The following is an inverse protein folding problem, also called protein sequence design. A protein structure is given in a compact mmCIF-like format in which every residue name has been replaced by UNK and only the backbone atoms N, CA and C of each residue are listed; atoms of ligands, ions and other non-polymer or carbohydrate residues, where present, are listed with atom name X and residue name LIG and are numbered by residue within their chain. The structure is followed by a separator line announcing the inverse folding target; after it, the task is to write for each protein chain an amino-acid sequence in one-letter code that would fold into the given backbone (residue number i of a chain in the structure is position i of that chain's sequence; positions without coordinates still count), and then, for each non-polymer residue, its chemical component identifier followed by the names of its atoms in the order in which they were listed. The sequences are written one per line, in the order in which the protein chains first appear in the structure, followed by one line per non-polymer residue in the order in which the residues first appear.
data_IF_821689041238
#
_entry.id   IF_821689041238
#
_cell.length_a   1.000
_cell.length_b   1.000
_cell.length_c   1.000
_cell.angle_alpha   90.00
_cell.angle_beta   90.00
_cell.angle_gamma   90.00
#
_symmetry.space_group_name_H-M   'P 1'
#
loop_
_entity.id
_entity.type
_entity.pdbx_description
1 polymer ?
#
# COMPACT_ATOMS: atom_id res chain seq x y z
N UNK A 1 -19.69 11.34 -15.92
CA UNK A 1 -19.31 9.98 -15.07
C UNK A 1 -19.07 9.38 -16.59
N UNK A 2 -18.83 9.38 -17.56
CA UNK A 2 -18.48 8.63 -18.69
C UNK A 2 -16.91 8.62 -19.04
N UNK A 3 -16.82 10.26 -19.27
CA UNK A 3 -15.26 10.42 -18.80
C UNK A 3 -14.10 9.40 -17.92
N UNK A 4 -14.51 9.67 -16.09
CA UNK A 4 -13.85 8.69 -15.42
C UNK A 4 -13.54 7.32 -15.90
N UNK A 5 -14.75 6.83 -16.02
CA UNK A 5 -14.63 5.46 -16.61
C UNK A 5 -14.38 4.65 -17.77
N UNK A 6 -13.44 6.08 -19.02
CA UNK A 6 -12.99 5.58 -19.77
C UNK A 6 -11.76 5.41 -19.63
N UNK A 7 -11.16 6.58 -18.66
CA UNK A 7 -9.63 6.62 -18.46
C UNK A 7 -9.45 5.32 -17.72
N UNK A 8 -10.24 4.99 -16.78
CA UNK A 8 -10.07 3.70 -15.90
C UNK A 8 -9.95 2.47 -16.56
N UNK A 9 -11.11 2.33 -17.61
CA UNK A 9 -10.42 1.28 -18.14
C UNK A 9 -9.20 1.27 -19.29
N UNK A 10 -9.07 2.54 -19.84
CA UNK A 10 -7.70 2.56 -20.92
C UNK A 10 -6.83 2.13 -19.73
N UNK A 11 -6.80 2.49 -18.80
CA UNK A 11 -5.86 2.97 -17.80
C UNK A 11 -5.25 0.89 -17.24
N UNK A 12 -6.44 0.86 -16.68
CA UNK A 12 -6.86 -0.47 -16.63
C UNK A 12 -6.52 -1.71 -17.36
N UNK A 13 -6.55 -1.84 -18.58
CA UNK A 13 -6.39 -2.30 -19.77
C UNK A 13 -5.06 -2.32 -20.15
N UNK A 14 -4.19 -1.09 -19.79
CA UNK A 14 -2.86 -0.85 -20.02
C UNK A 14 -1.82 -1.82 -19.06
N UNK A 15 -2.01 -1.59 -17.61
CA UNK A 15 -1.55 -2.68 -16.72
C UNK A 15 -1.57 -3.84 -16.98
N UNK A 16 -2.93 -4.57 -17.49
CA UNK A 16 -3.09 -6.30 -17.85
C UNK A 16 -2.50 -5.95 -19.52
N UNK A 17 -2.22 -5.46 -19.61
CA UNK A 17 -1.07 -5.98 -21.08
C UNK A 17 -0.19 -6.27 -21.35
N UNK A 18 0.36 -5.01 -20.20
CA UNK A 18 1.90 -4.84 -19.82
C UNK A 18 2.26 -6.19 -18.98
N UNK A 19 3.10 -6.90 -19.86
CA UNK A 19 4.21 -8.20 -19.35
C UNK A 19 4.58 -7.93 -17.76
N UNK A 20 5.47 -6.39 -17.78
CA UNK A 20 5.64 -6.04 -16.37
C UNK A 20 5.10 -6.36 -15.06
N UNK A 21 3.51 -5.67 -15.48
CA UNK A 21 2.72 -5.94 -14.33
C UNK A 21 2.37 -7.35 -13.89
N UNK A 22 2.53 -7.84 -14.76
CA UNK A 22 2.15 -9.90 -14.50
C UNK A 22 3.73 -10.24 -13.62
N UNK A 23 5.17 -9.26 -14.01
CA UNK A 23 6.71 -10.14 -13.19
C UNK A 23 5.97 -8.95 -11.85
N UNK A 24 5.64 -8.23 -11.76
CA UNK A 24 5.80 -7.52 -10.42
C UNK A 24 4.70 -8.32 -9.61
N UNK A 25 3.16 -8.45 -9.90
CA UNK A 25 2.49 -9.56 -9.16
C UNK A 25 2.99 -10.73 -8.90
N UNK A 26 4.04 -11.46 -9.77
CA UNK A 26 4.77 -13.18 -9.50
C UNK A 26 5.33 -12.34 -8.34
N UNK A 27 6.44 -11.55 -8.43
CA UNK A 27 7.35 -11.50 -7.71
C UNK A 27 6.89 -10.94 -6.42
N UNK A 28 6.02 -10.31 -5.95
CA UNK A 28 5.07 -9.80 -5.00
C UNK A 28 4.30 -11.23 -4.10
N UNK A 29 3.26 -11.60 -4.84
CA UNK A 29 2.90 -13.21 -4.56
C UNK A 29 4.16 -14.01 -3.93
N UNK A 30 5.33 -14.44 -4.75
CA UNK A 30 6.78 -15.35 -4.66
C UNK A 30 7.25 -14.72 -2.47
N UNK A 31 7.07 -13.37 -2.71
CA UNK A 31 7.75 -13.00 -1.52
C UNK A 31 6.94 -12.95 -0.14
N UNK A 32 5.40 -13.11 -0.11
CA UNK A 32 4.18 -13.25 0.61
C UNK A 32 4.36 -14.38 0.81
N UNK A 33 3.84 -15.13 -0.39
CA UNK A 33 3.78 -16.81 0.03
C UNK A 33 5.61 -17.45 1.30
N UNK A 34 6.59 -16.92 0.56
CA UNK A 34 8.13 -17.26 1.27
C UNK A 34 8.14 -16.47 2.49
N UNK A 35 7.42 -15.22 2.61
CA UNK A 35 7.38 -15.14 4.22
C UNK A 35 6.22 -15.13 5.45
N UNK A 36 5.22 -15.52 4.39
CA UNK A 36 4.10 -16.40 5.60
C UNK A 36 4.89 -17.78 5.97
N UNK A 37 5.66 -18.55 4.95
CA UNK A 37 5.79 -20.09 5.58
C UNK A 37 6.83 -19.86 6.63
N UNK A 38 8.32 -19.02 6.43
CA UNK A 38 8.46 -18.56 7.14
C UNK A 38 8.49 -17.92 8.57
N UNK A 39 7.60 -16.95 8.54
CA UNK A 39 6.72 -16.29 9.71
C UNK A 39 6.26 -17.83 10.79
N UNK A 40 5.05 -18.82 9.64
CA UNK A 40 4.31 -19.93 10.37
C UNK A 40 5.55 -20.88 10.53
N UNK A 41 6.96 -21.00 10.30
CA UNK A 41 8.50 -21.60 10.92
C UNK A 41 8.89 -21.47 11.94
N UNK A 42 8.82 -19.99 12.23
CA UNK A 42 9.58 -19.26 13.15
C UNK A 42 8.80 -19.63 14.51
N UNK A 43 7.21 -19.54 14.65
CA UNK A 43 6.20 -19.13 15.50
C UNK A 43 6.76 -20.54 15.89
N UNK A 44 6.55 -21.52 15.38
CA UNK A 44 6.35 -23.09 15.65
C UNK A 44 7.55 -23.32 16.40
N UNK A 45 8.66 -23.37 15.77
CA UNK A 45 10.04 -23.45 16.54
C UNK A 45 9.93 -22.62 17.44
N UNK A 46 9.59 -20.89 17.64
CA UNK A 46 9.61 -19.93 18.86
C UNK A 46 8.80 -20.92 20.25
N UNK A 47 7.39 -21.42 20.15
CA UNK A 47 6.87 -21.80 21.16
C UNK A 47 7.15 -23.46 21.36
N UNK A 48 7.64 -24.41 20.33
CA UNK A 48 8.69 -25.60 20.81
C UNK A 48 9.70 -25.17 21.84
N UNK A 49 10.64 -24.19 21.80
CA UNK A 49 11.41 -23.52 23.02
C UNK A 49 10.92 -23.36 24.01
N UNK A 50 9.91 -22.67 24.12
CA UNK A 50 8.91 -22.07 25.27
C UNK A 50 8.70 -23.03 25.94
N UNK A 51 7.99 -24.57 25.38
CA UNK A 51 7.97 -25.66 26.37
C UNK A 51 8.75 -26.29 26.75
N UNK A 52 10.12 -26.66 26.46
CA UNK A 52 10.84 -26.99 26.66
C UNK A 52 11.88 -26.36 27.08
N UNK A 53 11.45 -25.08 27.32
CA UNK A 53 11.70 -23.84 29.06
C UNK A 53 11.18 -24.29 30.06
N UNK A 54 9.74 -24.67 30.16
CA UNK A 54 9.01 -24.90 30.77
C UNK A 54 7.77 -23.48 30.96
N UNK A 55 7.79 -21.97 30.33
CA UNK A 55 7.96 -21.39 30.13
C UNK A 55 6.55 -21.01 29.30
N UNK A 56 5.60 -22.31 29.78
CA UNK A 56 4.14 -22.50 28.95
C UNK A 56 3.03 -21.60 28.88
N UNK A 57 2.99 -20.67 28.81
CA UNK A 57 2.18 -19.55 28.76
C UNK A 57 1.59 -19.83 27.30
N UNK A 58 -0.39 -19.64 27.10
CA UNK A 58 -0.50 -20.21 26.18
C UNK A 58 -0.22 -19.05 25.41
N UNK A 59 0.28 -19.24 23.99
CA UNK A 59 1.09 -18.48 23.07
C UNK A 59 -0.20 -18.63 22.13
N UNK A 60 -1.01 -17.46 21.58
CA UNK A 60 -1.73 -17.01 20.31
C UNK A 60 -0.73 -17.39 19.16
N UNK A 61 -0.35 -18.65 18.54
CA UNK A 61 0.26 -18.65 17.44
C UNK A 61 -0.32 -18.05 16.09
N UNK A 62 -1.60 -18.41 16.02
CA UNK A 62 -1.85 -18.10 14.43
C UNK A 62 -1.88 -16.54 14.59
N UNK A 63 -2.43 -15.92 15.59
CA UNK A 63 -2.71 -14.64 15.93
C UNK A 63 -0.84 -13.84 15.70
N UNK A 64 -0.02 -14.49 16.12
CA UNK A 64 1.54 -13.88 15.50
C UNK A 64 2.17 -14.25 14.35
N UNK A 65 1.66 -15.32 14.01
CA UNK A 65 1.48 -15.62 12.35
C UNK A 65 1.34 -14.05 11.80
N UNK A 66 0.04 -14.16 11.55
CA UNK A 66 -1.04 -12.95 10.93
C UNK A 66 -0.64 -11.58 11.44
N UNK A 67 0.31 -11.40 12.10
CA UNK A 67 0.67 -10.07 13.08
C UNK A 67 1.79 -9.64 11.66
N UNK A 68 3.16 -10.96 12.26
CA UNK A 68 4.25 -11.01 11.45
C UNK A 68 3.76 -10.80 9.62
N UNK A 69 2.83 -11.65 9.01
CA UNK A 69 2.61 -11.46 7.91
C UNK A 69 2.55 -10.31 7.24
N UNK A 70 1.24 -9.78 7.98
CA UNK A 70 0.76 -7.73 7.96
C UNK A 70 1.61 -6.93 7.86
N UNK A 71 2.36 -7.26 9.00
CA UNK A 71 3.54 -6.09 8.86
C UNK A 71 4.70 -6.45 7.70
N UNK A 72 5.08 -7.63 7.41
CA UNK A 72 5.69 -7.80 6.27
C UNK A 72 5.10 -7.11 5.05
N UNK A 73 3.98 -7.41 4.77
CA UNK A 73 3.22 -7.14 3.67
C UNK A 73 3.30 -5.67 3.51
N UNK A 74 2.82 -5.23 4.46
CA UNK A 74 2.80 -3.57 4.31
C UNK A 74 4.03 -2.87 4.25
N UNK A 75 5.35 -3.46 4.57
CA UNK A 75 6.70 -3.05 4.46
C UNK A 75 7.26 -3.41 2.97
N UNK A 76 6.33 -4.63 2.25
CA UNK A 76 6.78 -4.90 0.51
C UNK A 76 5.69 -3.75 -0.45
N UNK A 77 4.66 -3.59 0.35
CA UNK A 77 4.50 -1.89 -0.06
C UNK A 77 5.06 -0.81 -0.39
N UNK A 78 5.93 -0.41 0.12
CA UNK A 78 7.05 0.67 0.05
C UNK A 78 7.70 0.32 -1.22
N UNK A 79 8.15 -0.93 -1.06
CA UNK A 79 8.71 -1.34 -2.43
C UNK A 79 8.09 -1.33 -3.79
N UNK A 80 6.84 -1.98 -3.80
CA UNK A 80 5.96 -2.16 -4.87
C UNK A 80 5.02 -1.40 -5.15
N UNK A 81 4.46 0.00 -4.63
CA UNK A 81 3.62 0.59 -4.70
C UNK A 81 4.69 1.88 -5.94
N UNK A 82 5.75 2.18 -5.68
CA UNK A 82 6.69 3.18 -6.10
C UNK A 82 6.89 2.88 -8.05
N UNK A 83 7.14 1.48 -7.77
CA UNK A 83 6.95 0.70 -9.46
C UNK A 83 5.39 0.89 -10.04
N UNK A 84 4.61 0.97 -9.24
CA UNK A 84 3.04 0.70 -9.93
C UNK A 84 2.73 2.29 -9.98
N UNK A 85 3.42 3.11 -9.78
CA UNK A 85 2.68 4.52 -9.91
C UNK A 85 3.53 5.81 -10.68
N UNK A 86 5.16 4.94 -10.76
CA UNK A 86 6.30 5.35 -11.37
C UNK A 86 5.87 6.25 -13.09
N UNK A 87 4.83 5.22 -13.63
CA UNK A 87 4.43 5.72 -14.69
C UNK A 87 3.41 6.46 -15.09
N UNK A 88 2.58 6.73 -14.25
CA UNK A 88 1.07 6.77 -14.28
C UNK A 88 1.30 8.33 -14.88
N UNK A 89 1.67 9.30 -14.74
CA UNK A 89 2.26 10.65 -15.15
C UNK A 89 3.05 11.20 -16.21
N UNK A 90 4.59 10.14 -15.42
CA UNK A 90 5.80 10.46 -15.68
C UNK A 90 6.15 10.31 -17.32
N UNK A 91 5.34 8.79 -17.77
CA UNK A 91 5.53 8.46 -18.89
C UNK A 91 4.99 9.23 -20.12
N UNK A 92 3.56 9.92 -19.67
CA UNK A 92 2.68 10.16 -20.51
C UNK A 92 3.15 11.81 -20.74
N UNK A 93 4.10 12.53 -19.58
CA UNK A 93 4.59 13.71 -20.00
C UNK A 93 6.11 13.78 -20.80
N UNK A 94 6.56 12.00 -20.36
CA UNK A 94 7.54 12.13 -21.45
C UNK A 94 7.39 12.31 -22.91
N UNK A 95 6.17 10.94 -22.81
CA UNK A 95 5.92 10.95 -24.29
C UNK A 95 4.95 12.08 -25.04
N UNK A 96 5.37 12.94 -24.50
CA UNK A 96 3.97 14.35 -24.78
C UNK A 96 2.39 13.71 -25.09
N UNK A 97 1.93 12.93 -24.62
CA UNK A 97 0.84 12.53 -24.24
C UNK A 97 0.04 13.00 -23.30
N UNK A 98 0.65 13.72 -22.73
CA UNK A 98 -0.17 15.01 -21.84
C UNK A 98 -1.28 15.80 -21.95
N UNK A 99 -0.64 16.32 -23.07
CA UNK A 99 -0.92 17.12 -24.03
C UNK A 99 -2.47 17.12 -24.71
N UNK A 100 -2.63 15.41 -25.30
CA UNK A 100 -3.55 15.13 -25.97
C UNK A 100 -4.68 15.09 -24.96
N UNK A 101 -4.59 14.73 -23.58
CA UNK A 101 -5.22 14.15 -22.32
C UNK A 101 -5.86 15.67 -21.86
N UNK A 102 -5.11 16.66 -21.87
CA UNK A 102 -5.39 18.13 -21.40
C UNK A 102 -6.56 18.65 -22.91
N UNK A 103 -6.51 18.11 -23.91
CA UNK A 103 -7.37 19.09 -24.62
C UNK A 103 -8.55 18.31 -24.97
N UNK A 104 -8.78 17.04 -24.53
CA UNK A 104 -10.14 16.18 -24.22
C UNK A 104 -10.84 17.13 -23.52
N UNK A 105 -12.28 16.90 -23.89
CA UNK A 105 -13.37 17.32 -22.98
C UNK A 105 -13.72 16.88 -21.45
N UNK A 106 -12.62 16.25 -20.39
CA UNK A 106 -12.45 15.88 -20.01
C UNK A 106 -11.84 16.42 -18.67
N UNK A 107 -12.36 16.67 -17.13
CA UNK A 107 -11.82 17.31 -16.17
C UNK A 107 -10.79 16.51 -15.45
N UNK A 108 -10.13 17.60 -14.69
CA UNK A 108 -8.94 16.75 -14.56
C UNK A 108 -9.03 16.13 -13.18
N UNK A 109 -10.07 16.43 -12.65
CA UNK A 109 -10.74 15.72 -11.67
C UNK A 109 -10.77 14.02 -12.21
N UNK A 110 -12.02 13.73 -13.20
CA UNK A 110 -11.67 12.85 -13.80
C UNK A 110 -10.61 11.93 -14.44
N UNK A 111 -9.86 12.40 -14.78
CA UNK A 111 -8.17 11.81 -14.70
C UNK A 111 -7.85 11.20 -14.10
N UNK A 112 -7.67 12.17 -12.86
CA UNK A 112 -6.96 11.79 -11.57
C UNK A 112 -7.51 10.69 -10.93
N UNK A 113 -8.78 10.96 -10.75
CA UNK A 113 -9.58 9.80 -9.90
C UNK A 113 -9.84 8.96 -11.04
N UNK A 114 -10.02 8.17 -12.24
CA UNK A 114 -9.46 7.18 -12.99
C UNK A 114 -8.25 6.51 -13.12
N UNK A 115 -7.05 7.63 -12.99
CA UNK A 115 -5.89 6.91 -13.02
C UNK A 115 -5.44 6.42 -11.42
N UNK A 116 -6.09 6.77 -10.30
CA UNK A 116 -6.24 6.06 -9.19
C UNK A 116 -6.32 5.33 -9.13
N UNK A 117 -7.71 4.87 -9.29
CA UNK A 117 -8.30 3.70 -9.01
C UNK A 117 -8.15 2.69 -10.15
N UNK A 118 -7.27 3.25 -11.10
CA UNK A 118 -6.80 1.92 -12.22
C UNK A 118 -5.85 1.37 -11.29
N UNK A 119 -4.38 2.29 -10.79
CA UNK A 119 -3.74 1.41 -9.71
C UNK A 119 -4.20 0.73 -8.62
N UNK A 120 -5.12 1.42 -7.68
CA UNK A 120 -5.64 1.08 -6.92
C UNK A 120 -6.10 -0.30 -6.74
N UNK A 121 -7.28 -0.72 -8.10
CA UNK A 121 -7.61 -1.87 -8.66
C UNK A 121 -6.34 -2.80 -8.97
N UNK A 122 -5.72 -2.43 -9.30
CA UNK A 122 -4.42 -3.63 -9.56
C UNK A 122 -3.77 -4.02 -8.38
N UNK A 123 -3.81 -2.81 -7.66
CA UNK A 123 -2.63 -3.01 -6.18
C UNK A 123 -4.06 -4.22 -5.52
N UNK A 124 -5.39 -3.95 -5.68
CA UNK A 124 -6.41 -5.05 -5.25
C UNK A 124 -6.05 -6.46 -5.79
N UNK A 125 -5.89 -6.25 -7.27
CA UNK A 125 -5.63 -7.85 -7.70
C UNK A 125 -4.16 -8.47 -6.85
N UNK A 126 -3.53 -7.90 -6.86
CA UNK A 126 -2.38 -8.22 -6.26
C UNK A 126 -2.76 -8.86 -4.62
N UNK A 127 -3.54 -8.25 -3.57
CA UNK A 127 -3.51 -8.69 -2.17
C UNK A 127 -4.54 -10.38 -2.34
N UNK A 128 -5.45 -10.04 -3.62
CA UNK A 128 -6.32 -11.15 -3.39
C UNK A 128 -5.85 -12.86 -3.68
N UNK A 129 -4.18 -13.21 -4.40
CA UNK A 129 -3.54 -14.35 -4.27
C UNK A 129 -3.13 -14.59 -2.76
N UNK A 130 -2.77 -13.46 -1.97
CA UNK A 130 -2.02 -13.10 -0.82
C UNK A 130 -3.66 -14.14 0.55
N UNK A 131 -4.67 -14.03 -0.23
CA UNK A 131 -6.04 -15.06 0.82
C UNK A 131 -5.43 -16.43 1.27
N UNK A 132 -4.89 -16.97 -0.25
CA UNK A 132 -4.75 -18.34 -0.69
C UNK A 132 -3.80 -19.09 1.10
N UNK A 133 -2.73 -18.19 1.57
CA UNK A 133 -2.06 -19.25 2.35
C UNK A 133 -2.92 -18.55 3.66
N UNK A 134 -3.29 -17.27 4.09
CA UNK A 134 -4.18 -17.19 5.44
C UNK A 134 -5.38 -17.99 5.30
N UNK A 135 -5.98 -18.34 4.14
CA UNK A 135 -6.97 -19.13 4.27
C UNK A 135 -6.62 -20.44 4.77
N UNK A 136 -5.62 -21.04 4.09
CA UNK A 136 -5.18 -21.95 4.69
C UNK A 136 -4.56 -22.28 6.08
N UNK A 137 -4.26 -20.99 6.84
CA UNK A 137 -4.04 -21.20 8.35
C UNK A 137 -5.49 -21.11 8.94
N UNK A 138 -6.18 -20.44 8.29
CA UNK A 138 -7.38 -20.16 9.19
C UNK A 138 -7.97 -21.89 9.33
N UNK A 139 -7.71 -22.32 8.08
CA UNK A 139 -8.76 -24.02 8.23
C UNK A 139 -7.81 -24.93 8.70
N UNK A 140 -6.35 -24.90 9.03
CA UNK A 140 -6.00 -25.84 9.73
C UNK A 140 -5.08 -25.71 11.07
N UNK A 141 -5.21 -24.06 12.00
CA UNK A 141 -5.01 -23.61 12.70
C UNK A 141 -5.68 -24.08 14.09
N UNK A 142 -5.62 -24.65 15.14
CA UNK A 142 -6.19 -25.09 16.28
C UNK A 142 -5.33 -24.03 17.44
N UNK A 143 -5.84 -23.29 18.10
CA UNK A 143 -7.64 -23.03 18.00
C UNK A 143 -7.74 -21.68 16.59
N UNK A 144 -8.88 -22.07 16.25
CA UNK A 144 -8.96 -21.07 14.67
C UNK A 144 -8.73 -19.97 14.81
N UNK A 145 -7.98 -19.29 13.81
CA UNK A 145 -7.88 -17.77 14.09
C UNK A 145 -8.75 -16.71 13.89
N UNK A 146 -9.02 -15.90 14.57
CA UNK A 146 -10.13 -15.19 14.64
C UNK A 146 -9.81 -13.91 13.33
N UNK A 147 -11.27 -13.84 13.01
CA UNK A 147 -11.57 -13.84 11.48
C UNK A 147 -11.90 -12.78 11.36
N UNK A 148 -11.67 -11.58 13.01
CA UNK A 148 -11.37 -10.01 13.23
C UNK A 148 -10.02 -9.61 12.66
N UNK A 149 -9.11 -10.56 13.02
CA UNK A 149 -7.45 -10.31 12.38
C UNK A 149 -7.43 -10.15 10.91
N UNK A 150 -8.08 -11.47 10.54
CA UNK A 150 -7.84 -11.07 8.81
C UNK A 150 -8.59 -10.15 8.28
N UNK A 151 -9.87 -9.94 8.15
CA UNK A 151 -10.16 -8.69 8.33
C UNK A 151 -9.89 -7.32 8.10
N UNK A 152 -9.56 -6.86 9.36
CA UNK A 152 -8.67 -6.00 9.66
C UNK A 152 -7.42 -6.02 9.14
N UNK A 153 -6.57 -6.58 9.10
CA UNK A 153 -5.13 -6.78 8.47
C UNK A 153 -5.29 -6.03 7.25
N UNK A 154 -5.86 -6.91 6.55
CA UNK A 154 -6.33 -6.46 4.83
C UNK A 154 -7.39 -5.46 4.82
N UNK A 155 -8.10 -4.90 5.64
CA UNK A 155 -8.61 -3.54 5.98
C UNK A 155 -7.45 -2.67 6.22
N UNK A 156 -6.64 -2.50 6.97
CA UNK A 156 -5.22 -1.89 7.00
C UNK A 156 -4.56 -1.46 6.07
N UNK A 157 -3.94 -3.46 5.02
CA UNK A 157 -3.07 -3.12 3.92
C UNK A 157 -3.70 -2.21 2.87
N UNK A 158 -5.13 -2.11 2.59
CA UNK A 158 -5.81 -1.59 1.93
C UNK A 158 -5.58 -0.04 1.71
N UNK A 159 -6.06 0.17 3.13
CA UNK A 159 -5.97 1.71 3.27
C UNK A 159 -4.56 2.19 3.26
N UNK A 160 -3.32 1.30 3.93
CA UNK A 160 -2.15 1.90 3.68
C UNK A 160 -1.57 2.57 2.23
N UNK A 161 -1.66 1.16 1.51
CA UNK A 161 -1.76 1.14 0.29
C UNK A 161 -2.45 1.88 -1.09
N UNK A 162 -3.99 2.59 -0.44
CA UNK A 162 -4.30 3.77 -1.36
C UNK A 162 -3.47 4.77 -0.91
N UNK A 163 -3.48 4.81 0.44
CA UNK A 163 -2.49 6.06 0.74
C UNK A 163 -1.38 6.25 0.12
N UNK A 164 -0.45 5.10 0.01
CA UNK A 164 0.80 5.03 -0.45
C UNK A 164 0.31 5.82 -2.65
N UNK A 165 -0.05 4.46 -2.78
CA UNK A 165 -0.55 4.93 -4.63
C UNK A 165 -0.58 6.37 -4.65
N UNK A 166 -2.00 6.65 -3.56
CA UNK A 166 -2.01 8.47 -3.45
C UNK A 166 -0.94 9.19 -3.72
N UNK A 167 -0.07 9.05 -2.71
CA UNK A 167 1.26 9.98 -2.71
C UNK A 167 1.67 9.59 -3.86
N UNK A 168 2.37 8.33 -4.80
CA UNK A 168 2.97 7.83 -5.63
C UNK A 168 2.32 8.34 -6.52
N UNK A 169 1.04 8.72 -6.83
CA UNK A 169 1.02 9.09 -8.20
C UNK A 169 0.73 11.08 -8.06
N UNK A 170 1.13 11.50 -6.71
CA UNK A 170 1.25 12.97 -6.67
C UNK A 170 2.99 13.18 -7.56
N UNK A 171 3.69 12.38 -6.61
CA UNK A 171 4.79 12.13 -7.24
C UNK A 171 5.16 12.24 -8.22
N UNK A 172 4.64 11.63 -9.29
CA UNK A 172 4.58 10.97 -10.92
C UNK A 172 4.12 12.31 -11.08
N UNK A 173 3.13 12.52 -10.90
CA UNK A 173 2.68 14.11 -11.66
C UNK A 173 3.69 14.92 -11.84
N UNK A 174 4.92 15.44 -10.95
CA UNK A 174 5.70 16.26 -10.47
C UNK A 174 6.84 16.46 -11.58
N UNK A 175 7.45 14.95 -11.85
CA UNK A 175 8.75 14.53 -12.92
C UNK A 175 7.92 14.06 -14.42
N UNK A 176 8.75 14.26 -15.21
CA UNK A 176 8.97 13.39 -16.57
C UNK A 176 9.84 11.90 -16.75
N UNK A 177 10.74 11.62 -15.49
CA UNK A 177 11.04 10.81 -15.42
C UNK A 177 10.97 9.77 -14.77
N UNK A 178 10.70 8.37 -14.92
CA UNK A 178 10.01 7.58 -14.17
C UNK A 178 10.62 7.02 -13.17
N UNK A 179 12.06 6.75 -13.68
CA UNK A 179 13.00 6.55 -12.48
C UNK A 179 13.00 7.47 -11.14
N UNK A 180 12.70 8.74 -11.65
CA UNK A 180 13.10 9.87 -10.92
C UNK A 180 12.02 9.63 -9.64
N UNK A 181 10.95 9.39 -10.14
CA UNK A 181 9.32 9.23 -9.79
C UNK A 181 9.89 8.26 -8.91
N UNK A 182 9.74 7.01 -9.53
CA UNK A 182 10.23 5.73 -8.15
C UNK A 182 10.77 6.20 -6.96
N UNK A 183 12.26 6.68 -7.76
CA UNK A 183 13.52 6.96 -6.10
C UNK A 183 12.58 7.68 -4.81
N UNK A 184 12.05 9.42 -5.59
CA UNK A 184 11.16 10.23 -5.02
C UNK A 184 10.18 9.54 -4.12
N UNK A 185 9.36 8.93 -4.68
CA UNK A 185 8.52 8.17 -4.07
C UNK A 185 8.84 6.92 -2.82
N UNK A 186 9.85 6.19 -3.39
CA UNK A 186 10.15 5.61 -2.24
C UNK A 186 10.87 6.17 -1.08
N UNK A 187 11.81 7.22 -1.57
CA UNK A 187 12.21 7.93 -0.55
C UNK A 187 11.37 8.52 0.64
N UNK A 188 10.31 9.43 -0.05
CA UNK A 188 9.56 9.73 0.93
C UNK A 188 8.60 8.89 2.35
N UNK A 189 8.18 7.61 1.15
CA UNK A 189 7.88 6.35 1.80
C UNK A 189 8.62 6.03 3.59
N UNK A 190 10.20 6.00 2.80
CA UNK A 190 10.91 5.47 3.96
C UNK A 190 10.86 6.34 4.96
N UNK A 191 10.88 8.16 4.46
CA UNK A 191 11.10 8.89 5.70
C UNK A 191 9.71 8.78 7.01
N UNK A 192 8.69 8.76 5.69
CA UNK A 192 7.17 8.38 6.76
C UNK A 192 7.66 7.06 7.39
N UNK A 193 8.62 5.95 6.94
CA UNK A 193 8.16 4.87 8.07
C UNK A 193 9.25 4.70 9.03
N UNK A 194 10.35 5.78 8.72
CA UNK A 194 11.39 5.60 9.46
C UNK A 194 11.39 6.41 10.87
N UNK A 195 10.16 7.81 10.34
CA UNK A 195 9.46 8.46 11.82
C UNK A 195 9.33 7.78 12.91
N UNK A 196 8.80 6.29 12.75
CA UNK A 196 8.40 5.61 14.10
C UNK A 196 9.56 5.54 14.87
N UNK A 197 11.02 4.49 14.13
CA UNK A 197 11.37 4.64 14.44
C UNK A 197 12.71 5.97 15.24
N UNK A 198 12.19 6.75 15.00
CA UNK A 198 13.42 7.87 15.16
C UNK A 198 11.97 8.94 16.50
N UNK A 199 11.01 8.53 16.37
CA UNK A 199 10.00 8.80 17.72
C UNK A 199 10.24 8.09 19.32
N UNK A 200 10.98 7.79 19.15
CA UNK A 200 11.76 7.12 20.27
C UNK A 200 10.87 7.37 22.23
N UNK A 201 10.97 6.70 23.21
CA UNK A 201 10.00 6.86 24.00
C UNK A 201 10.43 8.06 25.01
N UNK A 202 11.65 8.91 25.16
CA UNK A 202 12.12 9.73 25.91
C UNK A 202 11.98 11.15 25.49
N UNK A 203 10.75 11.88 24.68
CA UNK A 203 10.43 13.55 24.56
C UNK A 203 9.25 13.49 24.26
N UNK A 204 8.60 14.92 25.05
CA UNK A 204 7.32 15.55 24.36
C UNK A 204 7.08 15.24 22.92
N UNK A 205 8.33 15.24 22.16
CA UNK A 205 8.35 15.33 20.12
C UNK A 205 8.45 14.20 19.74
N UNK A 206 8.35 12.77 20.71
CA UNK A 206 7.54 11.86 20.75
C UNK A 206 6.67 11.57 20.00
N UNK A 207 5.75 11.90 21.06
CA UNK A 207 4.34 12.04 20.86
C UNK A 207 3.76 12.42 20.12
N UNK A 208 4.51 13.72 19.34
CA UNK A 208 3.65 14.60 18.00
C UNK A 208 4.05 13.45 16.82
N UNK A 209 5.38 13.40 16.61
CA UNK A 209 5.88 12.42 15.60
C UNK A 209 4.86 11.24 15.62
N UNK A 210 5.09 10.54 16.92
CA UNK A 210 4.05 9.63 16.36
C UNK A 210 2.86 9.06 16.18
N UNK A 211 2.01 10.68 15.61
CA UNK A 211 0.75 10.68 15.07
C UNK A 211 0.85 10.51 13.49
N UNK A 212 2.12 11.07 12.72
CA UNK A 212 2.35 10.72 12.03
C UNK A 212 2.95 9.43 11.16
N UNK A 213 3.00 8.65 12.06
CA UNK A 213 3.55 7.20 12.17
C UNK A 213 2.47 6.23 10.92
N UNK A 214 3.08 5.81 9.98
CA UNK A 214 2.24 4.98 9.47
C UNK A 214 1.82 3.63 9.90
N UNK A 215 3.12 3.15 10.54
CA UNK A 215 3.52 1.53 10.76
C UNK A 215 2.77 1.72 12.60
N UNK A 216 2.53 2.58 12.73
CA UNK A 216 1.97 2.67 14.69
C UNK A 216 0.50 2.45 13.88
N UNK A 217 -0.13 3.55 13.15
CA UNK A 217 -1.37 2.77 12.35
C UNK A 217 -1.99 2.16 12.08
N UNK A 218 -0.78 1.52 11.12
CA UNK A 218 -1.16 -0.44 10.83
C UNK A 218 -1.15 -1.47 11.74
N UNK A 219 -0.31 -1.18 12.59
CA UNK A 219 0.16 -2.19 13.98
C UNK A 219 -1.10 -2.72 14.58
N UNK A 220 -2.37 -1.61 15.12
CA UNK A 220 -3.51 -1.76 15.35
C UNK A 220 -4.27 -2.88 14.27
N UNK A 221 -4.52 -2.46 13.43
CA UNK A 221 -5.13 -3.04 12.40
C UNK A 221 -4.71 -3.90 11.89
N UNK A 222 -3.19 -4.55 12.21
CA UNK A 222 -2.34 -6.26 12.45
C UNK A 222 -2.65 -7.07 13.48
N UNK A 223 -3.58 -6.29 14.35
CA UNK A 223 -3.71 -6.52 15.65
C UNK A 223 -5.03 -7.11 16.24
N UNK A 224 -5.50 -6.69 14.96
CA UNK A 224 -7.35 -7.06 14.95
C UNK A 224 -8.21 -5.70 15.53
N UNK A 225 -8.09 -5.04 15.49
CA UNK A 225 -7.89 -3.33 16.40
C UNK A 225 -8.41 -2.47 15.34
N UNK A 226 -9.72 -2.09 15.03
CA UNK A 226 -10.29 -1.04 14.42
C UNK A 226 -10.38 0.47 15.11
N UNK A 227 -9.34 1.29 14.65
CA UNK A 227 -9.08 2.40 15.45
C UNK A 227 -9.59 4.06 14.24
N UNK A 228 -10.69 4.21 14.69
CA UNK A 228 -11.38 5.59 14.07
C UNK A 228 -10.43 6.49 13.89
N UNK A 229 -9.15 6.76 15.00
CA UNK A 229 -7.92 7.65 14.17
C UNK A 229 -7.28 6.84 13.02
N UNK A 230 -7.06 6.00 13.31
CA UNK A 230 -6.12 5.33 12.23
C UNK A 230 -6.91 5.13 10.62
N UNK A 231 -8.16 4.98 10.35
CA UNK A 231 -8.94 5.13 9.10
C UNK A 231 -8.81 6.64 8.70
N UNK A 232 -9.58 7.37 10.11
CA UNK A 232 -9.45 8.96 9.47
C UNK A 232 -8.10 9.34 9.12
N UNK A 233 -6.80 9.19 9.72
CA UNK A 233 -5.21 9.25 8.93
C UNK A 233 -5.10 9.07 7.51
N UNK A 234 -5.13 7.69 7.50
CA UNK A 234 -4.95 7.27 5.86
C UNK A 234 -6.26 7.98 5.20
N UNK A 235 -7.34 7.66 5.41
CA UNK A 235 -8.37 8.50 4.13
C UNK A 235 -8.21 9.92 4.37
N UNK A 236 -7.67 10.82 5.35
CA UNK A 236 -7.11 12.10 4.83
C UNK A 236 -5.89 12.23 4.22
N UNK A 237 -4.97 11.12 4.49
CA UNK A 237 -3.67 11.31 3.34
C UNK A 237 -3.83 10.65 2.18
N UNK A 238 -5.41 9.74 1.76
CA UNK A 238 -5.61 9.41 0.37
C UNK A 238 -6.10 10.65 -0.41
N UNK A 239 -7.24 11.39 -0.13
CA UNK A 239 -7.91 13.06 -0.09
C UNK A 239 -7.08 13.54 -0.65
N UNK A 240 -5.75 13.58 0.40
CA UNK A 240 -4.91 14.94 0.47
C UNK A 240 -3.83 15.09 -0.72
N UNK A 241 -3.36 13.37 -1.23
CA UNK A 241 -2.50 13.69 -2.21
C UNK A 241 -3.45 13.57 -3.38
N UNK A 242 -4.59 13.37 -3.65
CA UNK A 242 -5.09 12.77 -4.48
C UNK A 242 -5.42 14.34 -5.05
N UNK A 243 -6.37 14.90 -3.78
CA UNK A 243 -5.90 16.38 -4.38
C UNK A 243 -4.97 17.40 -4.51
N UNK A 244 -3.57 17.22 -4.39
CA UNK A 244 -2.50 17.84 -4.48
C UNK A 244 -2.42 17.41 -6.02
N UNK A 245 -2.43 16.37 -6.50
CA UNK A 245 -2.41 15.43 -7.99
C UNK A 245 -3.37 16.46 -8.58
N UNK A 246 -4.56 16.57 -7.96
CA UNK A 246 -5.53 17.52 -9.12
C UNK A 246 -4.82 18.62 -9.40
N UNK A 247 -4.35 19.54 -8.42
CA UNK A 247 -3.70 20.63 -8.30
C UNK A 247 -2.42 20.48 -9.51
N UNK A 248 -1.65 19.79 -9.16
CA UNK A 248 -0.52 19.90 -10.03
C UNK A 248 -1.11 19.39 -11.68
N UNK A 249 -1.73 18.93 -12.00
CA UNK A 249 -2.10 18.29 -13.53
C UNK A 249 -3.02 19.65 -13.60
N UNK A 250 -3.84 20.49 -12.83
CA UNK A 250 -4.52 21.78 -13.43
C UNK A 250 -3.23 22.71 -13.64
N UNK A 251 -2.10 22.98 -12.72
CA UNK A 251 -1.46 24.00 -13.34
C UNK A 251 -0.78 23.55 -14.52
N UNK A 252 -0.69 22.53 -14.83
CA UNK A 252 0.41 22.12 -16.06
C UNK A 252 -1.04 23.16 -17.43
N UNK A 253 -1.73 22.93 -17.27
CA UNK A 253 -2.65 23.42 -18.06
C UNK A 253 -2.46 24.81 -18.61
N UNK A 254 -2.41 25.82 -17.74
CA UNK A 254 -2.07 27.33 -17.12
C UNK A 254 -1.10 27.77 -17.65
N UNK A 255 0.04 26.47 -17.49
CA UNK A 255 1.61 26.97 -18.20
C UNK A 255 1.58 26.80 -19.39
N UNK A 256 1.01 26.75 -20.30
CA UNK A 256 0.75 26.28 -22.13
C UNK A 256 -0.48 27.32 -22.45
N UNK A 257 -1.08 27.94 -21.84
CA UNK A 257 -2.02 28.62 -22.56
C UNK A 257 -1.37 30.48 -22.48
#
# INVERSE_FOLDING_TARGET
MQGLYAIYRKELSHYFVSPMAYVVIAIFILFCAFVFNYDTQAVIFQSTQAQMQGMGTPMDLPGQVMQGFFMFLATMLLFVTPMLTMGIYAEERKRGTMELLMTSPITEIQIVLGKFFAAFTLFIAMLVPTVVPVAFLYFTSDPHLPVRIIATGYLGAILVGGSLIALGTFISSLTENQLIAAVLTFAVFLIIWIIDILGSPTGNSATVLGYFSVVRHFQDFARGVIDTSSLVYFASLMVFFVFLTVRSVDSMRWRRA
#
